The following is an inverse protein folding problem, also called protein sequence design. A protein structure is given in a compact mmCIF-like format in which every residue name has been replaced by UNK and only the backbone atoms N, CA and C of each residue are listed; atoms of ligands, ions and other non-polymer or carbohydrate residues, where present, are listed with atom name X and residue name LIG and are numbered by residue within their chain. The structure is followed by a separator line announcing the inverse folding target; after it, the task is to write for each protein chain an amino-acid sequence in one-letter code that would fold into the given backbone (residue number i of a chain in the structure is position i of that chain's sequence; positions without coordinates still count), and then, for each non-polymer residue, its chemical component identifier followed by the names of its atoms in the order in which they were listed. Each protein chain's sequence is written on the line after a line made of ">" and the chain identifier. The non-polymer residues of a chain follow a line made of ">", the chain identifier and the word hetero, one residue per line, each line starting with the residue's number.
data_IF_255150237958
#
_entry.id   IF_255150237958
#
_cell.length_a   1.000
_cell.length_b   1.000
_cell.length_c   1.000
_cell.angle_alpha   90.00
_cell.angle_beta   90.00
_cell.angle_gamma   90.00
#
_symmetry.space_group_name_H-M   'P 1'
#
loop_
_entity.id
_entity.type
_entity.pdbx_description
1 polymer ?
#
# COMPACT_ATOMS: atom_id res chain seq x y z
N UNK A 1 49.96 -67.80 -52.72
CA UNK A 1 48.49 -67.61 -51.45
C UNK A 1 48.71 -67.99 -50.20
N UNK A 2 49.20 -66.68 -49.89
CA UNK A 2 49.69 -66.93 -48.20
C UNK A 2 48.18 -65.90 -47.47
N UNK A 3 48.09 -66.97 -46.19
CA UNK A 3 47.15 -66.77 -45.56
C UNK A 3 47.36 -65.32 -44.45
N UNK A 4 46.27 -64.90 -44.01
CA UNK A 4 46.66 -63.64 -43.04
C UNK A 4 46.55 -63.56 -41.74
N UNK A 5 47.64 -62.38 -41.52
CA UNK A 5 48.59 -62.33 -39.87
C UNK A 5 46.95 -61.65 -38.82
N UNK A 6 47.22 -62.81 -38.27
CA UNK A 6 46.29 -62.03 -36.68
C UNK A 6 46.93 -61.01 -36.07
N UNK A 7 46.47 -59.69 -35.46
CA UNK A 7 46.64 -58.63 -34.85
C UNK A 7 46.40 -58.94 -33.10
N UNK A 8 47.23 -58.98 -32.51
CA UNK A 8 46.79 -59.02 -31.10
C UNK A 8 45.93 -58.17 -30.54
N UNK A 9 44.73 -58.29 -29.98
CA UNK A 9 43.57 -57.68 -29.26
C UNK A 9 44.74 -56.74 -27.82
N UNK A 10 45.33 -55.63 -27.73
CA UNK A 10 45.41 -55.06 -26.59
C UNK A 10 44.61 -54.88 -25.72
N UNK A 11 44.26 -55.32 -24.77
CA UNK A 11 43.73 -55.09 -23.47
C UNK A 11 43.61 -53.40 -22.96
N UNK A 12 42.83 -52.71 -23.07
CA UNK A 12 43.12 -51.42 -22.15
C UNK A 12 42.43 -51.35 -20.88
N UNK A 13 43.37 -51.13 -19.94
CA UNK A 13 42.77 -51.17 -18.78
C UNK A 13 41.41 -50.32 -18.56
N UNK A 14 40.16 -50.75 -17.80
CA UNK A 14 39.35 -49.77 -17.78
C UNK A 14 39.25 -48.76 -16.49
N UNK A 15 38.98 -47.59 -16.57
CA UNK A 15 39.64 -46.49 -15.57
C UNK A 15 38.56 -47.31 -14.43
N UNK A 16 39.33 -47.08 -13.28
CA UNK A 16 38.52 -47.12 -11.74
C UNK A 16 37.37 -46.64 -11.49
N UNK A 17 36.26 -46.75 -11.45
CA UNK A 17 35.35 -45.95 -11.02
C UNK A 17 35.55 -45.29 -9.33
N UNK A 18 36.28 -44.63 -9.57
CA UNK A 18 36.52 -43.65 -8.18
C UNK A 18 35.13 -44.24 -7.48
N UNK A 19 35.04 -44.30 -6.32
CA UNK A 19 34.04 -44.49 -5.30
C UNK A 19 34.20 -43.03 -4.98
N UNK A 20 32.46 -42.47 -4.63
CA UNK A 20 32.25 -41.72 -3.88
C UNK A 20 32.68 -41.41 -2.66
N UNK A 21 33.73 -40.09 -2.57
CA UNK A 21 34.38 -39.91 -1.39
C UNK A 21 33.54 -39.95 -0.66
N UNK A 22 33.94 -40.22 1.13
CA UNK A 22 33.01 -39.90 2.05
C UNK A 22 32.42 -39.12 2.58
N UNK A 23 32.92 -37.45 1.64
CA UNK A 23 32.69 -36.26 2.25
C UNK A 23 31.31 -35.97 1.44
N UNK A 24 30.65 -36.85 0.56
CA UNK A 24 29.52 -36.67 -0.45
C UNK A 24 28.23 -37.22 0.70
N UNK A 25 28.74 -37.58 2.00
CA UNK A 25 27.89 -38.31 2.89
C UNK A 25 26.91 -38.35 4.14
N UNK A 26 27.31 -36.90 4.38
CA UNK A 26 26.70 -36.18 5.46
C UNK A 26 27.14 -34.79 5.37
N UNK A 27 26.27 -34.43 4.39
CA UNK A 27 25.55 -32.98 4.74
C UNK A 27 23.97 -33.49 5.43
N UNK A 28 23.90 -33.60 6.54
CA UNK A 28 22.54 -33.58 7.24
C UNK A 28 22.12 -32.40 6.97
N UNK A 29 20.69 -32.42 6.33
CA UNK A 29 19.44 -31.56 6.30
C UNK A 29 19.80 -30.55 7.18
N UNK A 30 19.83 -29.40 7.05
CA UNK A 30 19.40 -28.40 8.41
C UNK A 30 18.33 -28.50 8.72
N UNK A 31 17.98 -28.94 9.94
CA UNK A 31 16.57 -28.76 10.27
C UNK A 31 15.30 -27.67 10.15
N UNK A 32 14.09 -28.11 10.07
CA UNK A 32 13.06 -26.84 9.10
C UNK A 32 13.35 -25.83 9.98
N UNK A 33 13.36 -26.13 11.30
CA UNK A 33 13.27 -25.12 12.41
C UNK A 33 14.53 -24.21 12.46
N UNK A 34 15.54 -24.26 12.07
CA UNK A 34 16.70 -23.53 12.48
C UNK A 34 17.25 -22.90 10.73
N UNK A 35 16.57 -23.75 9.73
CA UNK A 35 16.35 -23.04 8.54
C UNK A 35 15.20 -21.40 8.03
N UNK A 36 14.27 -22.25 9.02
CA UNK A 36 13.17 -20.94 9.35
C UNK A 36 13.68 -19.95 10.00
N UNK A 37 14.24 -19.98 11.38
CA UNK A 37 15.25 -19.10 11.77
C UNK A 37 16.14 -18.28 11.39
N UNK A 38 16.77 -18.51 10.47
CA UNK A 38 17.71 -18.42 9.43
C UNK A 38 17.11 -17.40 8.68
N UNK A 39 16.00 -17.85 7.93
CA UNK A 39 15.28 -17.20 7.00
C UNK A 39 14.57 -15.60 7.73
N UNK A 40 14.30 -16.12 8.84
CA UNK A 40 13.44 -14.75 9.63
C UNK A 40 14.62 -13.39 10.18
N UNK A 41 15.89 -13.77 10.12
CA UNK A 41 16.77 -12.63 10.05
C UNK A 41 17.46 -12.62 8.75
N UNK A 42 16.89 -12.87 7.24
CA UNK A 42 17.15 -12.56 6.07
C UNK A 42 16.56 -11.42 5.48
N UNK A 43 17.00 -10.54 5.16
CA UNK A 43 15.90 -9.41 4.32
C UNK A 43 14.78 -10.93 3.42
N UNK A 44 13.61 -9.57 3.36
CA UNK A 44 12.39 -10.68 2.83
C UNK A 44 12.38 -10.87 1.59
N UNK A 45 13.52 -10.14 0.71
CA UNK A 45 13.37 -10.01 -0.62
C UNK A 45 14.02 -11.18 -1.01
N UNK A 46 15.85 -11.62 -0.32
CA UNK A 46 15.85 -12.43 0.02
C UNK A 46 15.90 -13.90 -0.18
N UNK A 47 14.66 -13.83 0.95
CA UNK A 47 13.88 -14.81 1.24
C UNK A 47 13.35 -15.64 0.07
N UNK A 48 12.27 -14.67 -0.62
CA UNK A 48 11.59 -15.17 -1.20
C UNK A 48 12.22 -14.80 -2.72
N UNK A 49 13.22 -14.09 -3.29
CA UNK A 49 14.03 -14.20 -4.73
C UNK A 49 15.21 -15.12 -4.62
N UNK A 50 15.93 -15.40 -3.75
CA UNK A 50 16.97 -16.16 -3.82
C UNK A 50 16.99 -17.50 -2.97
N UNK A 51 16.40 -17.81 -1.48
CA UNK A 51 16.59 -18.21 -0.76
C UNK A 51 15.89 -19.89 -1.38
N UNK A 52 14.50 -19.03 -2.20
CA UNK A 52 13.44 -19.91 -2.54
C UNK A 52 14.41 -20.94 -3.69
N UNK A 53 14.99 -20.27 -4.52
CA UNK A 53 15.75 -21.06 -5.82
C UNK A 53 16.39 -22.04 -5.15
N UNK A 54 17.76 -21.96 -3.59
CA UNK A 54 18.40 -22.94 -3.14
C UNK A 54 17.95 -24.46 -3.53
N UNK A 55 17.11 -25.00 -2.95
CA UNK A 55 16.58 -26.34 -2.96
C UNK A 55 14.89 -25.92 -2.31
N UNK A 56 14.40 -27.74 -2.56
CA UNK A 56 13.13 -27.81 -2.71
C UNK A 56 13.08 -27.52 -0.74
N UNK A 57 13.77 -28.44 -0.29
CA UNK A 57 13.46 -27.84 1.31
C UNK A 57 13.57 -26.03 1.54
N UNK A 58 14.19 -25.57 1.25
CA UNK A 58 14.43 -23.83 1.04
C UNK A 58 12.87 -23.32 0.45
N UNK A 59 12.68 -24.38 -0.44
CA UNK A 59 11.27 -23.45 -0.98
C UNK A 59 9.95 -24.00 -0.12
N UNK A 60 10.18 -24.97 0.44
CA UNK A 60 9.30 -25.19 1.57
C UNK A 60 9.60 -24.01 2.43
N UNK A 61 10.18 -23.93 3.36
CA UNK A 61 10.60 -23.45 4.34
C UNK A 61 9.86 -21.79 3.64
N UNK A 62 10.67 -21.31 2.36
CA UNK A 62 10.67 -19.97 2.23
C UNK A 62 9.08 -19.55 2.12
N UNK A 63 7.98 -20.65 1.60
CA UNK A 63 6.50 -20.13 1.18
C UNK A 63 6.04 -20.73 2.46
N UNK A 64 6.93 -21.28 3.86
CA UNK A 64 5.85 -22.16 5.02
C UNK A 64 4.78 -20.31 5.61
N UNK A 65 4.05 -20.86 5.61
CA UNK A 65 2.90 -20.09 6.79
C UNK A 65 3.36 -19.45 8.04
N UNK A 66 4.10 -20.78 8.80
CA UNK A 66 4.72 -19.80 9.72
C UNK A 66 5.88 -19.09 9.78
N UNK A 67 6.60 -19.45 8.82
CA UNK A 67 7.39 -18.22 8.71
C UNK A 67 7.23 -16.97 8.80
N UNK A 68 5.98 -16.81 7.47
CA UNK A 68 5.61 -15.76 7.46
C UNK A 68 4.33 -15.04 8.60
N UNK A 69 4.08 -15.59 9.49
CA UNK A 69 3.27 -15.70 10.33
C UNK A 69 4.08 -15.19 11.49
N UNK A 70 5.37 -15.62 11.71
CA UNK A 70 6.08 -15.19 12.63
C UNK A 70 7.14 -14.12 12.53
N UNK A 71 7.28 -13.38 11.08
CA UNK A 71 7.93 -12.67 10.76
C UNK A 71 6.71 -11.45 10.74
N UNK A 72 5.42 -11.73 10.79
CA UNK A 72 4.62 -10.55 10.98
C UNK A 72 4.79 -10.61 12.33
N UNK A 73 4.50 -11.14 13.38
CA UNK A 73 4.49 -11.44 14.96
C UNK A 73 5.32 -10.40 15.32
N UNK A 74 7.10 -10.20 14.52
CA UNK A 74 8.25 -10.00 14.90
C UNK A 74 8.02 -8.34 14.38
N UNK A 75 7.77 -8.23 13.77
CA UNK A 75 7.41 -6.76 13.00
C UNK A 75 6.15 -5.99 13.27
N UNK A 76 5.65 -6.62 14.32
CA UNK A 76 4.11 -6.02 14.95
C UNK A 76 3.05 -6.03 13.57
N UNK A 77 3.02 -6.75 13.04
CA UNK A 77 1.85 -6.28 12.14
C UNK A 77 0.58 -7.64 12.13
N UNK A 78 -0.20 -7.04 12.31
CA UNK A 78 -1.51 -7.96 13.05
C UNK A 78 -2.75 -7.82 12.41
N UNK A 79 -3.16 -9.11 12.21
CA UNK A 79 -4.85 -9.26 11.38
C UNK A 79 -5.94 -8.61 12.12
N UNK A 80 -6.73 -8.33 11.92
CA UNK A 80 -7.86 -7.87 12.46
C UNK A 80 -8.48 -8.68 13.28
N UNK A 81 -8.74 -10.06 12.23
CA UNK A 81 -8.92 -11.24 13.04
C UNK A 81 -8.27 -12.24 12.72
N UNK A 82 -7.36 -12.21 13.34
CA UNK A 82 -6.39 -13.94 13.38
C UNK A 82 -7.46 -15.05 12.88
N UNK A 83 -8.03 -15.15 13.25
CA UNK A 83 -8.81 -16.53 12.77
C UNK A 83 -9.41 -16.42 11.18
N UNK A 84 -9.13 -15.73 10.88
CA UNK A 84 -9.70 -15.44 9.18
C UNK A 84 -8.56 -16.00 8.57
N UNK A 85 -6.73 -16.05 9.26
CA UNK A 85 -6.09 -16.07 8.68
C UNK A 85 -4.90 -17.31 8.58
N UNK A 86 -6.08 -18.09 7.45
CA UNK A 86 -4.96 -19.86 7.54
C UNK A 86 -4.26 -20.19 6.47
N UNK A 87 -3.95 -18.97 5.60
CA UNK A 87 -3.24 -19.08 4.26
C UNK A 87 -2.41 -17.85 4.56
N UNK A 88 -2.10 -17.33 3.17
CA UNK A 88 -1.70 -15.84 2.59
C UNK A 88 -0.75 -15.19 3.87
N UNK A 89 -0.28 -15.33 4.52
CA UNK A 89 0.31 -14.74 5.65
C UNK A 89 1.43 -13.91 4.81
N UNK A 90 2.48 -14.49 4.12
CA UNK A 90 3.42 -13.94 3.05
C UNK A 90 2.68 -12.73 2.17
N UNK A 91 1.90 -12.86 1.48
CA UNK A 91 1.14 -11.72 1.00
C UNK A 91 0.62 -10.63 1.86
N UNK A 92 0.46 -11.04 3.26
CA UNK A 92 -0.41 -9.94 4.27
C UNK A 92 1.15 -9.25 4.93
N UNK A 93 2.01 -9.64 4.22
CA UNK A 93 3.66 -9.25 5.30
C UNK A 93 3.78 -8.35 4.32
N UNK A 94 3.94 -8.56 2.66
CA UNK A 94 4.24 -7.80 1.88
C UNK A 94 3.66 -6.66 1.63
N UNK A 95 1.98 -6.66 1.70
CA UNK A 95 1.38 -5.76 2.09
C UNK A 95 1.39 -4.79 2.97
N UNK A 96 1.50 -5.09 4.19
CA UNK A 96 1.75 -4.78 5.37
C UNK A 96 2.98 -3.37 5.20
N UNK A 97 4.45 -4.33 4.52
CA UNK A 97 5.31 -4.00 4.57
C UNK A 97 5.43 -2.50 3.68
N UNK A 98 4.15 -2.58 1.95
CA UNK A 98 4.70 -2.04 1.09
C UNK A 98 3.86 -0.44 1.65
N UNK A 99 3.39 -0.65 2.65
CA UNK A 99 2.59 1.07 2.84
C UNK A 99 2.54 1.95 2.61
N UNK A 100 1.86 2.33 1.77
CA UNK A 100 1.78 3.36 0.85
C UNK A 100 0.40 4.03 0.72
N UNK A 101 0.49 5.80 0.17
CA UNK A 101 -0.51 6.07 -0.01
C UNK A 101 -1.48 5.46 -1.60
N UNK A 102 -2.41 5.45 -1.39
CA UNK A 102 -2.76 5.14 -2.92
C UNK A 102 -3.64 5.83 -4.10
N UNK A 103 -3.51 7.19 -3.17
CA UNK A 103 -3.88 8.12 -4.40
C UNK A 103 -2.38 8.51 -4.97
N UNK A 104 -2.55 9.28 -6.01
CA UNK A 104 -1.52 9.34 -6.49
C UNK A 104 -1.38 10.59 -6.66
N UNK A 105 0.00 11.43 -6.70
CA UNK A 105 -0.15 12.65 -6.89
C UNK A 105 -0.80 14.06 -5.38
N UNK A 106 -0.96 13.18 -4.49
CA UNK A 106 -1.78 13.73 -3.29
C UNK A 106 -1.77 15.18 -2.65
N UNK A 107 -0.46 16.04 -3.45
CA UNK A 107 -0.07 17.07 -2.86
C UNK A 107 0.49 18.55 -3.70
N UNK A 108 0.18 17.85 -5.04
CA UNK A 108 -0.61 18.31 -6.17
C UNK A 108 1.47 18.93 -6.83
N UNK A 109 2.30 18.13 -6.06
CA UNK A 109 3.55 17.96 -7.17
C UNK A 109 3.54 17.71 -8.56
N UNK A 110 2.72 17.67 -9.52
CA UNK A 110 2.63 17.70 -10.73
C UNK A 110 1.65 17.77 -10.97
N UNK A 111 1.19 19.14 -10.65
CA UNK A 111 -0.42 19.89 -11.12
C UNK A 111 -1.63 19.19 -11.07
N UNK A 112 -2.04 19.13 -12.02
CA UNK A 112 -3.30 18.34 -12.06
C UNK A 112 -3.17 16.72 -12.35
N UNK A 113 -2.28 16.12 -12.66
CA UNK A 113 -1.83 14.84 -12.91
C UNK A 113 -2.55 13.91 -12.22
N UNK A 114 -3.22 12.77 -12.78
CA UNK A 114 -3.26 11.28 -11.95
C UNK A 114 -5.19 11.90 -11.14
N UNK A 115 -5.09 12.98 -11.40
CA UNK A 115 -6.36 13.45 -11.13
C UNK A 115 -7.53 14.16 -11.91
N UNK A 116 -8.82 13.15 -11.94
CA UNK A 116 -9.62 13.17 -12.77
C UNK A 116 -10.66 14.66 -12.15
N UNK A 117 -10.63 15.56 -13.27
CA UNK A 117 -11.59 16.70 -13.09
C UNK A 117 -13.14 16.42 -13.04
N UNK A 118 -13.69 16.24 -11.95
CA UNK A 118 -15.76 16.00 -12.26
C UNK A 118 -16.48 17.27 -12.25
N UNK A 119 -15.75 18.91 -11.80
CA UNK A 119 -16.47 19.88 -11.75
C UNK A 119 -14.99 20.76 -11.59
N UNK A 120 -15.15 22.19 -12.65
CA UNK A 120 -14.26 22.73 -12.83
C UNK A 120 -14.91 23.90 -12.55
N UNK A 121 -15.71 24.48 -11.66
CA UNK A 121 -16.52 25.71 -11.89
C UNK A 121 -15.61 27.04 -11.61
N UNK A 122 -16.21 28.34 -11.89
CA UNK A 122 -15.76 29.39 -12.04
C UNK A 122 -14.39 29.63 -12.60
N UNK A 123 -13.04 30.47 -11.94
CA UNK A 123 -11.58 29.95 -12.25
C UNK A 123 -11.53 28.73 -12.75
N UNK A 124 -12.21 27.69 -12.03
CA UNK A 124 -10.93 26.22 -11.97
C UNK A 124 -10.19 26.18 -11.05
N UNK A 125 -9.94 25.08 -11.37
CA UNK A 125 -8.77 24.40 -9.95
C UNK A 125 -7.19 24.68 -10.49
N UNK A 126 -6.42 25.21 -9.47
CA UNK A 126 -5.18 25.43 -9.75
C UNK A 126 -4.25 24.97 -8.46
N UNK A 127 -2.68 24.90 -8.77
CA UNK A 127 -1.94 24.43 -7.79
C UNK A 127 -1.03 25.95 -7.41
N UNK A 128 -1.32 25.84 -5.65
CA UNK A 128 -0.42 26.87 -5.25
C UNK A 128 0.66 26.47 -4.12
N UNK A 129 1.00 27.34 -3.60
CA UNK A 129 1.96 27.35 -2.48
C UNK A 129 1.22 27.69 -1.33
N UNK A 130 1.48 26.78 0.05
CA UNK A 130 1.26 26.86 0.97
C UNK A 130 1.08 28.07 1.86
N UNK A 131 0.26 28.44 1.71
CA UNK A 131 0.11 30.46 2.36
C UNK A 131 0.37 30.25 3.94
N UNK A 132 -0.58 29.17 4.97
CA UNK A 132 0.38 28.99 6.37
C UNK A 132 0.73 27.68 6.14
N UNK A 133 2.37 27.24 7.34
CA UNK A 133 3.03 26.14 7.07
C UNK A 133 1.91 24.90 7.44
N UNK A 134 1.92 23.63 6.67
CA UNK A 134 1.16 23.10 7.07
C UNK A 134 2.13 21.88 8.11
N UNK A 135 1.64 21.33 9.38
CA UNK A 135 1.49 20.10 10.47
C UNK A 135 2.75 19.57 9.54
N UNK A 136 2.72 18.80 8.61
CA UNK A 136 3.69 18.27 7.82
C UNK A 136 4.56 18.73 6.88
N UNK A 137 6.01 19.31 7.30
CA UNK A 137 6.76 20.15 6.63
C UNK A 137 7.48 19.82 4.83
N UNK A 138 7.09 18.44 5.03
CA UNK A 138 7.00 18.17 3.14
C UNK A 138 6.32 18.63 2.76
N UNK A 139 4.97 19.21 3.32
CA UNK A 139 3.86 19.59 2.11
C UNK A 139 4.38 21.03 2.40
N UNK A 140 4.63 21.39 0.58
CA UNK A 140 4.47 22.80 0.10
C UNK A 140 3.50 23.47 -0.65
N UNK A 141 2.94 22.58 -1.36
CA UNK A 141 2.00 22.68 -2.20
C UNK A 141 0.16 22.27 -2.24
N UNK A 142 -0.79 22.84 -2.49
CA UNK A 142 -2.16 22.84 -2.47
C UNK A 142 -2.72 22.88 -3.89
N UNK A 143 -4.40 22.22 -3.77
CA UNK A 143 -5.25 22.47 -5.15
C UNK A 143 -5.85 23.38 -4.22
N UNK A 144 -6.11 24.35 -5.22
CA UNK A 144 -7.04 25.71 -4.78
C UNK A 144 -8.35 25.59 -5.17
N UNK A 145 -9.65 25.65 -5.15
CA UNK A 145 -10.77 26.30 -5.61
C UNK A 145 -10.77 27.15 -5.49
N UNK A 146 -12.47 27.12 -6.89
CA UNK A 146 -12.92 28.91 -6.96
C UNK A 146 -14.22 28.79 -6.59
N UNK A 147 -15.12 29.98 -6.93
CA UNK A 147 -16.04 30.62 -6.84
C UNK A 147 -17.36 29.65 -6.99
N UNK A 148 -17.32 28.58 -7.77
CA UNK A 148 -18.18 27.50 -8.00
C UNK A 148 -17.29 26.38 -7.65
N UNK A 149 -18.03 24.92 -7.54
CA UNK A 149 -17.90 24.00 -7.12
C UNK A 149 -16.90 23.36 -8.23
N UNK A 150 -15.72 23.47 -7.58
CA UNK A 150 -14.95 22.39 -8.14
C UNK A 150 -14.96 21.01 -7.10
N UNK A 151 -14.51 19.99 -8.12
CA UNK A 151 -14.36 18.32 -7.49
C UNK A 151 -13.92 17.74 -8.55
N UNK A 152 -12.82 16.87 -7.79
CA UNK A 152 -11.97 16.11 -8.72
C UNK A 152 -12.11 14.54 -7.93
N UNK A 153 -11.54 13.64 -8.79
CA UNK A 153 -11.32 12.47 -8.47
C UNK A 153 -10.06 11.76 -9.19
N UNK A 154 -10.41 10.27 -7.86
CA UNK A 154 -9.19 9.33 -8.51
C UNK A 154 -10.03 7.71 -8.04
N UNK A 155 -10.08 7.02 -9.36
CA UNK A 155 -10.75 5.56 -9.05
C UNK A 155 -9.64 4.53 -8.91
N UNK A 156 -9.31 4.08 -8.04
CA UNK A 156 -8.25 3.03 -7.53
C UNK A 156 -8.38 2.00 -7.66
N UNK A 157 -8.07 0.97 -8.52
CA UNK A 157 -8.00 -0.63 -8.96
C UNK A 157 -7.19 -1.20 -7.98
N UNK A 158 -7.62 -2.15 -7.04
CA UNK A 158 -7.30 -2.43 -5.41
C UNK A 158 -6.52 -3.72 -6.10
N UNK A 159 -6.59 -4.24 -7.08
CA UNK A 159 -5.92 -5.52 -7.68
C UNK A 159 -4.85 -5.03 -8.60
N UNK A 160 -4.84 -3.67 -9.35
CA UNK A 160 -3.77 -3.40 -9.52
C UNK A 160 -2.89 -2.58 -9.09
N UNK A 161 -2.92 -2.38 -7.82
CA UNK A 161 -2.50 -2.14 -6.01
C UNK A 161 -1.73 -3.26 -5.81
N UNK A 162 -2.23 -4.43 -5.99
CA UNK A 162 -1.78 -5.84 -5.29
C UNK A 162 -2.30 -6.14 -4.09
N UNK A 163 -3.60 -6.05 -4.09
CA UNK A 163 -4.52 -6.50 -3.16
C UNK A 163 -5.49 -7.28 -4.15
N UNK A 164 -5.06 -8.35 -4.27
CA UNK A 164 -6.28 -9.81 -4.77
C UNK A 164 -7.58 -10.05 -4.67
N UNK A 165 -8.60 -10.56 -4.83
CA UNK A 165 -10.33 -10.63 -4.71
C UNK A 165 -10.41 -11.22 -3.28
N UNK A 166 -9.54 -12.63 -3.21
CA UNK A 166 -9.75 -13.11 -2.41
C UNK A 166 -9.06 -12.95 -1.53
N UNK A 167 -8.12 -12.06 -1.02
CA UNK A 167 -7.54 -11.00 0.14
C UNK A 167 -8.65 -10.38 0.48
N UNK A 168 -9.00 -9.36 -0.60
CA UNK A 168 -10.19 -8.51 0.35
C UNK A 168 -11.55 -9.09 0.80
N UNK A 169 -11.51 -10.08 0.26
CA UNK A 169 -13.31 -10.99 0.13
C UNK A 169 -12.57 -11.19 2.15
N UNK A 170 -11.75 -11.96 2.26
CA UNK A 170 -11.43 -12.77 3.21
C UNK A 170 -10.96 -11.82 4.47
N UNK A 171 -9.88 -10.94 4.35
CA UNK A 171 -9.38 -10.11 5.65
C UNK A 171 -9.89 -8.83 5.24
N UNK A 172 -10.62 -8.41 4.69
CA UNK A 172 -11.49 -6.60 4.33
C UNK A 172 -10.10 -6.07 5.21
N UNK A 173 -9.40 -5.56 4.97
CA UNK A 173 -8.61 -5.23 5.31
C UNK A 173 -8.81 -3.87 5.99
N UNK A 174 -8.45 -2.70 7.37
CA UNK A 174 -8.86 -1.53 7.43
C UNK A 174 -8.42 -0.38 6.65
N UNK A 175 -8.87 0.20 5.72
CA UNK A 175 -8.88 1.50 4.50
C UNK A 175 -9.04 2.84 5.63
N UNK A 176 -7.93 2.83 6.00
CA UNK A 176 -7.72 4.80 6.56
C UNK A 176 -7.73 5.89 5.31
N UNK A 177 -8.92 6.39 5.07
CA UNK A 177 -9.03 8.13 4.79
C UNK A 177 -8.58 9.11 5.45
N UNK A 178 -7.83 9.55 4.93
CA UNK A 178 -7.50 11.43 5.52
C UNK A 178 -7.20 12.57 4.21
N UNK A 179 -7.59 13.01 5.13
CA UNK A 179 -7.66 14.63 3.87
C UNK A 179 -7.38 15.67 4.55
N UNK A 180 -6.41 17.24 4.14
CA UNK A 180 -6.46 18.06 5.00
C UNK A 180 -6.91 19.42 4.24
N UNK A 181 -7.81 19.77 4.79
CA UNK A 181 -7.72 21.55 4.34
C UNK A 181 -8.04 22.66 4.76
N UNK A 182 -7.85 23.48 4.07
CA UNK A 182 -7.57 25.16 4.96
C UNK A 182 -8.60 25.85 3.84
N UNK A 183 -9.10 27.18 4.88
CA UNK A 183 -9.41 28.36 4.12
C UNK A 183 -8.45 29.28 3.92
N UNK A 184 -8.72 30.24 3.23
CA UNK A 184 -8.43 31.56 2.72
C UNK A 184 -8.60 32.60 3.95
N UNK A 185 -7.97 33.52 4.47
CA UNK A 185 -8.13 34.06 6.00
C UNK A 185 -9.00 35.15 5.47
N UNK A 186 -9.52 35.68 4.63
CA UNK A 186 -10.57 36.63 3.96
C UNK A 186 -11.38 36.68 3.25
N UNK A 187 -11.47 34.79 3.12
CA UNK A 187 -12.78 34.82 2.34
C UNK A 187 -12.99 32.95 3.11
N UNK A 188 -14.66 33.17 3.23
CA UNK A 188 -15.52 31.60 3.48
C UNK A 188 -15.21 30.72 2.66
N UNK A 189 -15.23 29.41 3.26
CA UNK A 189 -15.06 28.11 1.68
C UNK A 189 -15.72 26.68 2.44
N UNK A 190 -16.32 26.19 1.41
CA UNK A 190 -16.91 24.95 1.78
C UNK A 190 -16.17 23.93 1.35
N UNK A 191 -15.81 23.02 2.55
CA UNK A 191 -15.23 21.79 1.56
C UNK A 191 -15.98 20.61 1.79
N UNK A 192 -15.70 19.33 1.11
CA UNK A 192 -16.61 18.33 1.10
C UNK A 192 -15.80 17.13 0.16
N UNK A 193 -16.07 16.15 0.96
CA UNK A 193 -15.28 14.96 0.52
C UNK A 193 -16.50 13.67 0.33
N UNK A 194 -15.87 12.73 -0.69
CA UNK A 194 -17.06 11.52 -0.25
C UNK A 194 -16.06 10.25 -1.16
N UNK A 195 -15.66 9.26 -0.55
CA UNK A 195 -15.34 8.23 -0.93
C UNK A 195 -16.21 6.32 -0.64
N UNK A 196 -16.60 6.51 -1.95
CA UNK A 196 -17.29 4.91 -2.08
C UNK A 196 -16.22 3.79 -2.56
N UNK A 197 -16.62 2.88 -1.50
CA UNK A 197 -15.72 1.09 -2.28
C UNK A 197 -16.88 0.40 -2.82
N UNK A 198 -16.23 0.59 -4.32
CA UNK A 198 -17.47 -0.30 -4.98
C UNK A 198 -16.64 -2.04 -5.80
N UNK A 199 -17.93 -2.41 -5.66
CA UNK A 199 -17.86 -3.96 -6.05
C UNK A 199 -17.06 -3.40 -8.00
N UNK A 200 -16.78 -5.20 -8.00
CA UNK A 200 -16.23 -4.96 -9.64
C UNK A 200 -17.11 -5.08 -10.72
N UNK A 201 -18.68 -4.03 -10.43
CA UNK A 201 -19.25 -3.48 -11.47
C UNK A 201 -19.62 -2.05 -11.07
N UNK A 202 -18.45 -1.90 -10.70
CA UNK A 202 -18.42 0.06 -10.14
C UNK A 202 -19.89 0.11 -9.54
N UNK A 203 -20.17 -0.84 -8.80
CA UNK A 203 -21.86 -0.36 -8.08
C UNK A 203 -21.13 0.11 -6.51
N UNK A 204 -21.66 1.17 -6.26
CA UNK A 204 -21.63 1.64 -4.77
C UNK A 204 -21.55 0.10 -3.99
N UNK A 205 -20.97 0.03 -2.92
CA UNK A 205 -20.99 -1.42 -1.70
C UNK A 205 -21.77 -0.42 -0.54
N UNK A 206 -20.18 0.67 -0.08
CA UNK A 206 -20.55 1.49 1.16
C UNK A 206 -19.85 2.45 0.94
N UNK A 207 -20.77 3.93 1.49
CA UNK A 207 -20.05 5.41 0.90
C UNK A 207 -19.65 6.35 2.36
N UNK A 208 -18.61 6.74 2.22
CA UNK A 208 -18.69 7.60 2.97
C UNK A 208 -18.51 9.48 2.85
N UNK A 209 -19.53 9.64 3.56
CA UNK A 209 -20.19 11.20 2.26
C UNK A 209 -20.33 12.10 4.06
N UNK A 210 -19.19 12.52 5.00
CA UNK A 210 -19.54 13.42 5.84
C UNK A 210 -20.71 14.70 5.72
N UNK A 211 -20.74 15.47 6.65
CA UNK A 211 -21.24 16.73 6.75
C UNK A 211 -19.40 17.66 5.83
N UNK A 212 -20.32 18.12 5.26
CA UNK A 212 -19.41 19.15 4.78
C UNK A 212 -18.84 20.40 6.10
N UNK A 213 -17.29 20.65 5.80
CA UNK A 213 -16.68 21.40 6.44
C UNK A 213 -16.82 22.92 5.75
N UNK A 214 -17.28 23.81 6.63
CA UNK A 214 -17.40 25.20 6.53
C UNK A 214 -16.60 26.00 7.10
N UNK A 215 -15.93 26.86 6.93
CA UNK A 215 -15.22 27.85 7.14
C UNK A 215 -15.72 29.12 7.09
N UNK A 216 -15.72 29.87 8.08
CA UNK A 216 -15.88 31.35 7.92
C UNK A 216 -15.55 32.64 7.42
N UNK A 217 -15.47 33.26 6.95
CA UNK A 217 -14.78 35.00 6.59
C UNK A 217 -13.54 35.01 7.91
N UNK A 218 -12.67 35.72 7.73
CA UNK A 218 -11.93 36.01 9.03
C UNK A 218 -11.40 35.51 10.06
N UNK A 219 -10.98 34.04 9.08
CA UNK A 219 -10.36 32.92 9.92
C UNK A 219 -8.68 32.96 10.06
N UNK A 220 -8.17 32.18 10.74
CA UNK A 220 -6.58 32.00 11.52
C UNK A 220 -6.15 30.62 10.39
N UNK A 221 -6.99 30.70 9.21
CA UNK A 221 -6.23 29.39 8.23
C UNK A 221 -5.93 28.50 8.56
N UNK A 222 -6.30 27.62 9.63
CA UNK A 222 -5.78 26.80 9.82
C UNK A 222 -6.14 25.46 9.49
N UNK A 223 -5.61 24.53 9.20
CA UNK A 223 -5.42 23.18 8.70
C UNK A 223 -6.06 22.09 9.19
N UNK A 224 -7.23 21.84 8.63
CA UNK A 224 -8.34 20.62 9.34
C UNK A 224 -8.14 19.83 8.48
N UNK A 225 -8.29 18.26 9.89
CA UNK A 225 -7.65 17.27 8.91
C UNK A 225 -9.10 16.18 9.11
N UNK A 226 -9.72 16.33 8.25
CA UNK A 226 -10.42 14.91 7.55
C UNK A 226 -10.33 13.34 7.75
N UNK A 227 -10.73 12.80 8.65
CA UNK A 227 -10.31 11.49 8.61
C UNK A 227 -11.65 9.97 9.01
N UNK A 228 -11.31 9.21 8.29
CA UNK A 228 -11.91 8.08 8.69
C UNK A 228 -11.66 6.73 8.71
N UNK A 229 -12.20 5.67 8.72
CA UNK A 229 -11.92 4.45 8.38
C UNK A 229 -12.91 3.57 7.98
N UNK A 230 -12.60 2.53 7.27
CA UNK A 230 -13.30 1.45 7.03
C UNK A 230 -12.81 0.17 7.12
N UNK A 231 -13.53 -0.67 8.28
CA UNK A 231 -13.10 -1.98 8.37
C UNK A 231 -14.30 -3.25 8.66
N UNK A 232 -15.15 -2.71 8.49
CA UNK A 232 -16.45 -3.88 8.42
C UNK A 232 -17.15 -3.48 6.87
N UNK A 233 -16.74 -3.63 5.64
CA UNK A 233 -17.19 -2.92 4.52
C UNK A 233 -17.92 -4.36 3.51
N UNK A 234 -17.42 -6.00 4.04
CA UNK A 234 -18.11 -7.29 3.39
C UNK A 234 -16.77 -7.30 2.83
N UNK A 235 -17.57 -8.87 1.39
CA UNK A 235 -16.64 -9.04 0.36
C UNK A 235 -17.29 -8.61 -0.36
N UNK A 236 -15.90 -8.47 -1.81
CA UNK A 236 -16.82 -8.08 -3.19
C UNK A 236 -16.22 -6.47 -2.99
N UNK A 237 -15.48 -5.70 -2.41
CA UNK A 237 -14.92 -4.30 -2.83
C UNK A 237 -13.44 -4.80 -3.84
N UNK A 238 -13.72 -4.28 -4.57
CA UNK A 238 -12.76 -4.11 -5.91
C UNK A 238 -12.27 -2.94 -6.17
N UNK A 239 -12.55 -1.49 -5.86
CA UNK A 239 -12.56 -0.03 -6.28
C UNK A 239 -12.34 0.56 -5.05
N UNK A 240 -11.56 1.78 -4.98
CA UNK A 240 -12.07 2.92 -4.02
C UNK A 240 -12.03 4.62 -5.34
N UNK A 241 -13.39 4.76 -4.84
CA UNK A 241 -13.40 6.55 -5.75
C UNK A 241 -13.47 7.46 -4.67
N UNK A 242 -12.15 7.93 -5.29
CA UNK A 242 -12.32 9.20 -3.67
C UNK A 242 -12.44 10.15 -4.55
N UNK A 243 -13.53 11.07 -4.09
CA UNK A 243 -13.77 12.41 -4.68
C UNK A 243 -13.58 13.79 -3.48
N UNK A 244 -12.91 14.83 -4.18
CA UNK A 244 -13.34 15.62 -3.23
C UNK A 244 -13.79 17.16 -3.81
N UNK A 245 -13.06 18.14 -3.16
CA UNK A 245 -13.35 19.72 -3.50
C UNK A 245 -14.66 20.66 -2.78
N UNK A 246 -14.46 21.74 -3.36
CA UNK A 246 -15.11 22.35 -2.47
C UNK A 246 -15.26 23.84 -3.41
N UNK A 247 -15.60 25.07 -2.61
CA UNK A 247 -15.87 26.22 -3.36
C UNK A 247 -16.07 27.33 -2.12
N UNK A 248 -15.62 28.59 -2.29
CA UNK A 248 -15.69 29.91 -1.76
C UNK A 248 -17.40 29.74 -1.08
N UNK A 249 -17.34 31.12 -0.21
CA UNK A 249 -19.00 31.30 0.38
C UNK A 249 -19.22 32.40 -0.23
N UNK A 250 -18.82 33.75 -0.78
CA UNK A 250 -18.89 34.67 -0.95
C UNK A 250 -18.52 35.41 -2.42
N UNK A 251 -18.65 34.09 -3.52
CA UNK A 251 -18.83 34.31 -5.22
C UNK A 251 -17.61 35.03 -5.48
N UNK A 252 -16.41 35.25 -5.01
CA UNK A 252 -15.65 36.39 -5.59
C UNK A 252 -14.85 35.78 -6.46
N UNK A 253 -14.59 36.47 -7.91
CA UNK A 253 -13.76 35.89 -9.28
C UNK A 253 -12.48 35.38 -8.87
N UNK A 254 -12.36 34.57 -9.23
CA UNK A 254 -10.60 34.45 -9.00
C UNK A 254 -10.40 32.98 -8.00
N UNK A 255 -9.49 32.49 -7.18
CA UNK A 255 -9.63 31.27 -6.65
C UNK A 255 -9.51 31.58 -4.83
N UNK A 256 -10.16 31.82 -4.42
CA UNK A 256 -10.48 31.74 -3.18
C UNK A 256 -10.98 31.19 -1.91
N UNK A 257 -11.25 29.81 -2.66
CA UNK A 257 -12.02 28.56 -2.06
C UNK A 257 -10.99 27.88 -1.65
N UNK A 258 -11.32 26.67 -1.02
CA UNK A 258 -10.90 25.51 -0.15
C UNK A 258 -9.57 25.50 -0.60
N UNK A 259 -8.90 25.28 0.10
CA UNK A 259 -7.55 24.56 -0.36
C UNK A 259 -6.89 23.43 0.34
N UNK A 260 -6.52 22.13 -0.41
CA UNK A 260 -6.59 21.02 -0.19
C UNK A 260 -5.22 20.18 -0.53
N UNK A 261 -4.84 19.25 0.57
CA UNK A 261 -3.73 18.62 0.17
C UNK A 261 -3.41 17.62 1.30
N UNK A 262 -2.73 16.42 0.46
CA UNK A 262 -1.84 15.44 1.77
C UNK A 262 -2.78 14.55 1.44
N UNK A 263 -4.23 14.37 0.46
CA UNK A 263 -5.03 13.28 0.74
C UNK A 263 -4.48 11.92 0.72
N UNK A 264 -5.10 10.71 1.84
CA UNK A 264 -4.27 9.52 1.83
C UNK A 264 -5.52 8.68 2.06
N UNK A 265 -4.85 7.80 1.29
CA UNK A 265 -6.06 6.37 1.24
C UNK A 265 -4.59 5.71 2.03
N UNK A 266 -4.77 5.00 3.32
CA UNK A 266 -3.95 3.80 3.52
C UNK A 266 -4.55 2.47 3.77
N UNK A 267 -3.76 1.36 3.49
CA UNK A 267 -4.19 0.33 4.35
C UNK A 267 -3.80 0.32 5.15
N UNK A 268 -4.11 -0.66 6.35
CA UNK A 268 -3.29 0.01 8.37
C UNK A 268 -3.61 -1.35 8.74
N UNK A 269 -2.75 -2.28 8.82
CA UNK A 269 -2.48 -3.58 9.69
C UNK A 269 -1.49 -3.25 11.02
N UNK A 270 -1.16 -2.33 11.44
CA UNK A 270 -0.49 -1.85 12.33
C UNK A 270 -0.95 -0.94 13.19
N UNK A 271 -1.26 -0.74 14.30
CA UNK A 271 -1.65 0.20 15.74
C UNK A 271 -0.69 1.39 15.16
N UNK A 272 -0.95 2.59 15.33
CA UNK A 272 -0.31 3.35 15.73
C UNK A 272 0.66 3.33 16.43
N UNK A 273 2.05 3.92 16.38
CA UNK A 273 2.48 3.92 17.56
C UNK A 273 2.17 4.89 18.29
N UNK A 274 2.17 4.68 19.76
CA UNK A 274 1.22 5.32 20.61
C UNK A 274 2.46 6.12 21.11
N UNK A 275 1.93 8.03 20.37
CA UNK A 275 2.62 8.60 20.65
C UNK A 275 2.30 8.84 22.14
N UNK A 276 3.57 8.66 22.78
CA UNK A 276 3.19 9.06 24.05
C UNK A 276 2.98 10.92 24.28
N UNK A 277 1.41 10.81 24.19
CA UNK A 277 1.82 12.37 24.69
C UNK A 277 1.37 12.52 26.43
N UNK A 278 2.78 13.45 26.60
CA UNK A 278 2.77 13.91 27.86
C UNK A 278 2.25 15.04 28.05
N UNK A 279 0.81 14.36 28.99
CA UNK A 279 0.34 15.59 29.87
C UNK A 279 0.89 16.31 30.76
N UNK A 280 1.15 17.50 30.56
CA UNK A 280 1.90 18.24 31.75
C UNK A 280 0.83 18.82 32.29
N UNK A 281 0.83 18.38 33.44
CA UNK A 281 -0.32 18.78 34.28
C UNK A 281 0.05 20.48 34.80
#
# INVERSE_FOLDING_TARGET
>A
MCPPNRLLEGCVPRPHSEEPTDWDRQVLPVPLEILEEIFLHLPPHQVVGVCRSVCRQWEEVADSESLWKERCRREGYRPRDPSKMTKDWRLFYFLCKKRRNLLKNPKGEHGMTDWKIVENGGDGWCVDGVMVPHPKETVQLNFVTSYWMCRKSQLIDLEEEGYNPSFMDRFQPEIRISDWCAPRWDCGCEYNICVELLDEQKNPMQTFAPEKVYFEQWNDQSWTQVNTKHDDYGPGVRYIHFIHGGKDTKYWAGRYGVRITDSCILDTHKPPASRHYTTIS
#
